data_IF_154835516505
#
_entry.id   IF_154835516505
#
_cell.length_a   1.000
_cell.length_b   1.000
_cell.length_c   1.000
_cell.angle_alpha   90.00
_cell.angle_beta   90.00
_cell.angle_gamma   90.00
#
_symmetry.space_group_name_H-M   'P 1'
#
loop_
_entity.id
_entity.type
_entity.pdbx_description
1 polymer ?
#
# COMPACT_ATOMS: atom_id res chain seq x y z
N UNK A 1 -11.25 -7.69 21.36
CA UNK A 1 -11.34 -7.62 19.34
C UNK A 1 -10.14 -8.32 19.14
N UNK A 2 -8.88 -7.65 19.67
CA UNK A 2 -7.47 -8.27 19.32
C UNK A 2 -6.99 -9.55 19.92
N UNK A 3 -7.61 -9.92 21.26
CA UNK A 3 -7.29 -10.94 22.53
C UNK A 3 -7.33 -12.43 21.36
N UNK A 4 -7.68 -12.49 20.00
CA UNK A 4 -7.97 -13.79 19.46
C UNK A 4 -7.59 -14.00 18.26
N UNK A 5 -6.64 -12.80 18.00
CA UNK A 5 -6.25 -12.78 16.70
C UNK A 5 -4.66 -13.22 17.02
N UNK A 6 -4.23 -13.81 16.30
CA UNK A 6 -2.57 -14.68 16.17
C UNK A 6 -2.29 -14.93 14.77
N UNK A 7 -1.66 -14.07 14.62
CA UNK A 7 -0.80 -14.55 13.24
C UNK A 7 1.10 -14.08 13.45
N UNK A 8 1.87 -14.50 12.89
CA UNK A 8 3.03 -14.27 12.89
C UNK A 8 3.66 -12.78 12.35
N UNK A 9 2.82 -12.32 12.11
CA UNK A 9 3.08 -10.87 11.46
C UNK A 9 2.21 -9.66 11.90
N UNK A 10 1.68 -10.15 13.35
CA UNK A 10 0.22 -9.30 13.52
C UNK A 10 1.01 -8.77 15.02
N UNK A 11 1.35 -8.03 15.95
CA UNK A 11 1.69 -7.31 17.23
C UNK A 11 1.07 -8.48 17.50
N UNK A 12 1.78 -9.30 19.10
CA UNK A 12 0.59 -9.85 19.79
C UNK A 12 0.27 -8.93 21.12
N UNK A 13 -0.85 -9.35 21.67
CA UNK A 13 -1.84 -8.14 22.64
C UNK A 13 -1.23 -9.41 23.71
N UNK A 14 -0.99 -8.71 24.84
CA UNK A 14 -0.47 -10.09 25.65
C UNK A 14 -1.86 -9.65 27.46
N UNK A 15 -2.13 -8.27 27.01
CA UNK A 15 -2.72 -7.85 28.34
C UNK A 15 -3.50 -6.46 28.04
N UNK A 16 -4.58 -6.04 28.73
CA UNK A 16 -4.86 -4.63 28.84
C UNK A 16 -5.17 -4.17 30.54
N UNK A 17 -5.67 -3.04 30.54
CA UNK A 17 -5.84 -2.37 32.08
C UNK A 17 -6.91 -1.45 31.99
N UNK A 18 -7.67 -1.74 32.52
CA UNK A 18 -9.13 -0.66 32.59
C UNK A 18 -8.82 -0.66 34.00
N UNK A 19 -8.61 0.63 34.64
CA UNK A 19 -8.76 1.15 35.81
C UNK A 19 -8.94 2.60 35.65
N UNK A 20 -10.18 3.08 36.49
CA UNK A 20 -11.01 4.23 36.16
C UNK A 20 -11.13 4.96 34.79
N UNK A 21 -9.57 5.80 35.20
CA UNK A 21 -9.46 6.38 33.55
C UNK A 21 -8.48 5.97 32.99
N UNK A 22 -7.94 4.90 33.06
CA UNK A 22 -6.59 4.64 32.92
C UNK A 22 -7.07 3.49 31.85
N UNK A 23 -6.57 3.40 30.44
CA UNK A 23 -6.92 2.50 29.62
C UNK A 23 -5.38 2.23 29.16
N UNK A 24 -4.79 1.10 29.72
CA UNK A 24 -3.18 0.78 28.98
C UNK A 24 -3.86 -0.76 28.42
N UNK A 25 -2.72 -1.15 27.16
CA UNK A 25 -2.49 -2.06 26.32
C UNK A 25 -1.04 -2.46 26.56
N UNK A 26 -1.25 -3.72 26.79
CA UNK A 26 0.50 -4.64 26.79
C UNK A 26 0.81 -5.33 25.52
N UNK A 27 1.49 -4.84 24.89
CA UNK A 27 1.85 -5.49 23.96
C UNK A 27 3.32 -6.82 24.46
N UNK A 28 3.81 -7.52 23.08
CA UNK A 28 5.43 -7.94 23.23
C UNK A 28 5.93 -6.93 22.70
N UNK A 29 7.31 -7.43 23.10
CA UNK A 29 8.11 -5.85 22.96
C UNK A 29 8.84 -6.39 21.66
N UNK A 30 9.67 -4.99 20.33
CA UNK A 30 9.99 -5.81 19.62
C UNK A 30 10.92 -5.02 19.85
N UNK A 31 12.69 -5.46 19.42
CA UNK A 31 13.45 -5.37 19.92
C UNK A 31 14.23 -4.15 18.49
N UNK A 32 13.94 -4.44 17.60
CA UNK A 32 14.42 -3.47 16.18
C UNK A 32 13.30 -2.57 16.10
N UNK A 33 12.44 -2.04 16.83
CA UNK A 33 11.36 -0.62 16.99
C UNK A 33 10.83 -1.10 16.10
N UNK A 34 10.16 0.65 15.37
CA UNK A 34 9.46 -0.02 13.82
C UNK A 34 10.56 0.92 12.72
N UNK A 35 9.73 -0.02 11.80
CA UNK A 35 10.03 0.01 10.27
C UNK A 35 10.69 1.52 9.78
N UNK A 36 10.08 2.68 10.31
CA UNK A 36 9.94 4.06 10.22
C UNK A 36 11.39 4.45 10.81
N UNK A 37 11.39 4.02 12.38
CA UNK A 37 13.07 3.84 13.08
C UNK A 37 13.79 3.76 12.16
N UNK A 38 14.45 2.59 11.70
CA UNK A 38 15.34 1.73 11.32
C UNK A 38 15.48 2.37 9.90
N UNK A 39 14.85 2.55 8.98
CA UNK A 39 15.00 2.65 7.36
C UNK A 39 14.83 4.46 7.18
N UNK A 40 13.66 4.89 8.11
CA UNK A 40 13.65 6.77 7.58
C UNK A 40 13.94 7.55 8.91
N UNK A 41 14.79 6.88 9.34
CA UNK A 41 15.04 7.84 10.31
C UNK A 41 16.12 8.21 10.82
N UNK A 42 16.89 8.93 11.54
CA UNK A 42 18.44 9.96 11.50
C UNK A 42 19.31 9.07 11.74
N UNK A 43 19.67 9.32 10.43
CA UNK A 43 21.48 8.53 10.22
C UNK A 43 22.34 7.84 10.93
N UNK A 44 21.62 8.21 12.63
CA UNK A 44 23.21 7.44 14.02
C UNK A 44 22.64 6.19 14.05
N UNK A 45 22.02 5.41 13.54
CA UNK A 45 21.55 3.61 14.12
C UNK A 45 22.04 3.45 12.61
N UNK A 46 23.29 2.23 12.69
CA UNK A 46 24.03 1.67 12.03
C UNK A 46 23.28 0.35 11.29
N UNK A 47 21.83 -0.30 11.32
CA UNK A 47 21.36 -1.14 10.81
C UNK A 47 20.96 -0.76 9.29
N UNK A 48 21.68 -1.08 8.71
CA UNK A 48 21.48 -1.39 6.99
C UNK A 48 20.51 -2.53 6.57
N UNK A 49 19.00 -1.87 6.18
CA UNK A 49 18.19 -3.00 5.86
C UNK A 49 18.81 -3.31 4.60
N UNK A 50 19.46 -4.96 4.03
CA UNK A 50 19.77 -4.90 2.75
C UNK A 50 18.12 -5.35 2.34
N UNK A 51 18.73 -5.70 0.87
CA UNK A 51 17.24 -6.01 -0.26
C UNK A 51 16.61 -7.31 0.58
N UNK A 52 17.15 -8.48 0.69
CA UNK A 52 16.82 -9.66 1.29
C UNK A 52 15.32 -9.17 2.37
N UNK A 53 16.60 -8.71 3.47
CA UNK A 53 15.13 -7.94 4.76
C UNK A 53 14.20 -7.14 4.05
N UNK A 54 14.15 -6.23 3.36
CA UNK A 54 13.47 -5.64 2.61
C UNK A 54 12.25 -6.22 2.30
N UNK A 55 12.65 -7.14 1.43
CA UNK A 55 11.32 -7.90 0.71
C UNK A 55 10.83 -9.35 1.42
N UNK A 56 11.78 -8.99 2.50
CA UNK A 56 11.16 -10.36 4.35
C UNK A 56 10.30 -9.17 4.41
N UNK A 57 10.31 -7.94 4.86
CA UNK A 57 9.60 -7.34 5.17
C UNK A 57 8.09 -6.95 4.76
N UNK A 58 8.42 -6.63 3.18
CA UNK A 58 7.22 -6.19 2.54
C UNK A 58 6.51 -7.23 2.40
N UNK A 59 6.97 -8.98 2.13
CA UNK A 59 6.55 -9.75 1.99
C UNK A 59 5.58 -10.50 3.55
N UNK A 60 6.06 -10.52 4.73
CA UNK A 60 5.48 -10.71 6.17
C UNK A 60 3.93 -9.78 6.05
N UNK A 61 4.51 -8.18 6.10
CA UNK A 61 3.42 -7.51 5.93
C UNK A 61 2.29 -7.54 5.10
N UNK A 62 2.43 -7.97 3.78
CA UNK A 62 1.35 -8.54 3.08
C UNK A 62 0.67 -9.85 3.77
N UNK A 63 1.35 -11.02 4.06
CA UNK A 63 0.73 -11.73 4.77
C UNK A 63 -0.28 -11.51 5.90
N UNK A 64 0.36 -10.53 6.76
CA UNK A 64 -0.68 -9.95 7.54
C UNK A 64 -1.73 -9.59 7.65
N UNK A 65 -1.89 -8.37 6.80
CA UNK A 65 -3.37 -7.46 5.96
C UNK A 65 -4.02 -8.52 5.26
N UNK A 66 -3.04 -9.63 4.27
CA UNK A 66 -4.09 -10.74 3.27
C UNK A 66 -4.99 -11.77 5.01
N UNK A 67 -4.41 -12.31 5.59
CA UNK A 67 -5.09 -12.87 7.16
C UNK A 67 -6.12 -12.00 7.52
N UNK A 68 -5.55 -10.43 8.13
CA UNK A 68 -6.74 -9.55 8.43
C UNK A 68 -7.99 -9.37 7.41
N UNK A 69 -7.58 -9.29 6.08
CA UNK A 69 -8.70 -9.23 5.01
C UNK A 69 -9.63 -10.52 4.89
N UNK A 70 -9.04 -11.85 4.90
CA UNK A 70 -9.03 -12.76 4.30
C UNK A 70 -10.07 -14.40 5.19
N UNK A 71 -8.91 -14.36 6.45
CA UNK A 71 -8.60 -15.44 7.31
C UNK A 71 -9.32 -14.85 8.66
N UNK A 72 -9.33 -13.70 9.39
CA UNK A 72 -9.63 -13.36 10.20
C UNK A 72 -11.24 -13.26 10.71
N UNK A 73 -12.14 -13.33 11.57
CA UNK A 73 -13.41 -13.84 11.88
C UNK A 73 -13.62 -12.91 12.98
N UNK A 74 -14.50 -11.80 12.54
CA UNK A 74 -14.60 -11.20 11.78
C UNK A 74 -13.71 -10.31 10.98
N UNK A 75 -13.70 -10.12 9.92
CA UNK A 75 -12.64 -10.06 8.67
C UNK A 75 -12.17 -8.29 9.26
N UNK A 76 -10.78 -7.61 9.10
CA UNK A 76 -10.46 -6.64 9.70
C UNK A 76 -9.64 -5.64 8.70
N UNK A 77 -9.97 -4.30 8.83
CA UNK A 77 -9.21 -3.34 7.98
C UNK A 77 -8.65 -2.26 8.38
N UNK A 78 -7.30 -2.34 8.38
CA UNK A 78 -6.26 -1.59 9.26
C UNK A 78 -6.24 0.07 9.51
N UNK A 79 -6.78 0.29 8.44
CA UNK A 79 -7.10 1.30 8.09
C UNK A 79 -5.51 2.85 8.13
N UNK A 80 -4.54 2.05 8.90
CA UNK A 80 -3.09 3.04 9.60
C UNK A 80 -2.23 2.14 9.19
N UNK A 81 -1.49 1.42 7.76
CA UNK A 81 -0.64 0.85 7.50
C UNK A 81 0.70 1.60 6.73
N UNK A 82 1.30 1.75 8.00
CA UNK A 82 2.51 2.52 7.61
C UNK A 82 3.93 2.39 8.04
N UNK A 83 5.24 2.93 7.77
CA UNK A 83 6.36 2.06 8.41
C UNK A 83 6.34 2.69 9.45
N UNK A 84 6.18 3.50 10.13
CA UNK A 84 5.61 3.82 11.96
C UNK A 84 4.97 2.66 12.44
N UNK A 85 3.78 2.01 11.64
CA UNK A 85 3.41 0.59 12.17
C UNK A 85 3.82 -1.11 12.25
N UNK A 86 4.73 -0.76 11.16
CA UNK A 86 5.58 -1.68 10.82
C UNK A 86 6.44 -1.92 12.16
N UNK A 87 6.87 -2.78 13.10
CA UNK A 87 7.33 -3.43 14.03
C UNK A 87 8.34 -4.41 13.69
N UNK A 88 9.78 -4.54 14.15
CA UNK A 88 10.47 -5.69 13.84
C UNK A 88 11.11 -6.07 15.31
N UNK A 89 10.79 -7.57 15.21
CA UNK A 89 11.58 -8.80 16.34
C UNK A 89 13.08 -8.41 15.91
N UNK A 90 13.76 -9.17 16.56
CA UNK A 90 14.83 -9.53 16.76
C UNK A 90 16.13 -9.87 15.97
N UNK A 91 15.05 -10.62 14.38
CA UNK A 91 15.12 -11.17 13.30
C UNK A 91 14.65 -10.61 12.48
N UNK A 92 14.31 -9.46 12.12
CA UNK A 92 13.48 -8.28 11.50
C UNK A 92 12.31 -8.89 10.73
N UNK A 93 11.33 -9.67 11.66
CA UNK A 93 10.63 -9.98 10.89
C UNK A 93 9.79 -9.14 11.27
N UNK A 94 8.29 -8.71 10.23
CA UNK A 94 7.82 -7.73 10.55
C UNK A 94 6.57 -7.78 11.51
N UNK A 95 6.34 -6.94 12.08
CA UNK A 95 4.83 -7.26 12.83
C UNK A 95 4.05 -5.82 12.75
N UNK A 96 2.75 -5.93 12.20
CA UNK A 96 1.78 -5.06 12.02
C UNK A 96 1.09 -4.22 13.51
N UNK A 97 1.53 -3.61 13.76
CA UNK A 97 0.98 -3.00 15.07
C UNK A 97 -0.35 -1.78 15.22
N UNK A 98 -0.19 -1.24 16.25
CA UNK A 98 -1.27 0.02 15.73
C UNK A 98 -2.77 0.04 15.64
N UNK A 99 -3.37 -1.15 16.26
CA UNK A 99 -4.86 -1.48 15.55
C UNK A 99 -6.20 -0.42 16.47
N UNK A 100 -5.61 0.92 16.50
CA UNK A 100 -6.01 1.39 17.22
C UNK A 100 -7.34 2.86 16.11
N UNK A 101 -6.91 2.44 15.12
CA UNK A 101 -8.32 2.82 13.74
C UNK A 101 -9.07 1.42 13.44
N UNK A 102 -8.52 0.51 13.46
CA UNK A 102 -8.70 -0.89 12.93
C UNK A 102 -10.45 -1.01 12.68
N UNK A 103 -10.87 -1.32 11.79
CA UNK A 103 -12.57 -1.45 11.71
C UNK A 103 -12.63 -3.19 11.47
N UNK A 104 -13.63 -3.63 11.72
CA UNK A 104 -14.57 -4.74 11.24
C UNK A 104 -15.45 -4.88 10.51
N UNK A 105 -15.28 -5.23 9.02
CA UNK A 105 -15.39 -5.57 8.02
C UNK A 105 -16.43 -6.76 7.67
N UNK A 106 -17.98 -6.34 7.76
CA UNK A 106 -19.11 -7.70 8.00
C UNK A 106 -18.85 -8.20 6.20
N UNK A 107 -19.00 -9.83 6.25
CA UNK A 107 -19.04 -9.83 4.66
C UNK A 107 -20.21 -10.29 3.73
N UNK A 108 -21.32 -9.09 4.63
CA UNK A 108 -22.26 -8.60 3.45
C UNK A 108 -22.53 -7.10 2.82
N UNK A 109 -21.12 -6.42 3.43
CA UNK A 109 -21.17 -5.09 2.93
C UNK A 109 -20.03 -5.21 1.56
N UNK A 110 -20.21 -4.16 0.78
CA UNK A 110 -18.97 -4.16 -0.49
C UNK A 110 -18.26 -2.96 0.11
N UNK A 111 -18.61 -1.93 1.53
CA UNK A 111 -17.98 -1.22 2.16
C UNK A 111 -18.84 -0.63 3.45
N UNK A 112 -17.81 0.38 3.84
CA UNK A 112 -18.34 0.87 5.48
C UNK A 112 -18.21 2.78 5.11
N UNK A 113 -19.76 3.19 5.32
CA UNK A 113 -19.45 4.62 5.78
C UNK A 113 -19.15 5.32 7.00
N UNK A 114 -17.47 5.32 7.13
CA UNK A 114 -16.98 5.61 8.18
C UNK A 114 -16.36 7.20 8.60
N UNK A 115 -16.83 7.80 9.44
CA UNK A 115 -15.53 8.99 9.30
C UNK A 115 -13.73 8.52 8.90
N UNK A 116 -13.32 9.29 8.16
CA UNK A 116 -11.95 9.59 7.36
C UNK A 116 -10.96 9.61 8.55
N UNK A 117 -10.22 8.40 9.01
CA UNK A 117 -9.26 8.48 9.77
C UNK A 117 -7.76 7.25 9.11
N UNK A 118 -6.80 7.92 9.42
CA UNK A 118 -5.61 7.36 8.95
C UNK A 118 -4.57 8.75 8.68
N UNK A 119 -3.16 8.38 8.38
CA UNK A 119 -2.04 8.74 8.26
C UNK A 119 -2.15 9.41 6.47
N UNK A 120 -2.29 10.91 6.31
CA UNK A 120 -2.29 11.40 5.24
C UNK A 120 -0.73 11.58 4.26
N UNK A 121 -0.56 10.96 3.42
CA UNK A 121 0.15 9.85 2.06
C UNK A 121 -0.25 9.02 2.06
N UNK A 122 -0.77 7.97 2.88
CA UNK A 122 -1.05 6.71 2.66
C UNK A 122 -2.51 6.81 2.52
N UNK A 123 -3.30 7.32 3.05
CA UNK A 123 -4.85 7.30 2.62
C UNK A 123 -5.13 6.96 0.94
N UNK A 124 -5.89 6.02 0.91
CA UNK A 124 -6.46 5.76 -0.53
C UNK A 124 -7.49 6.66 -1.12
N UNK A 125 -7.47 7.46 -2.10
CA UNK A 125 -7.94 8.92 -2.09
C UNK A 125 -9.93 8.30 -2.66
N UNK A 126 -10.27 7.03 -2.71
CA UNK A 126 -11.47 6.61 -2.59
C UNK A 126 -11.98 7.42 -1.17
N UNK A 127 -11.24 6.81 -0.41
CA UNK A 127 -11.89 6.97 1.10
C UNK A 127 -11.24 8.25 1.52
N UNK A 128 -10.35 8.56 0.92
CA UNK A 128 -10.17 9.80 1.86
C UNK A 128 -11.12 11.28 1.02
N UNK A 129 -11.68 10.68 -0.15
CA UNK A 129 -12.99 12.09 -0.57
C UNK A 129 -14.53 11.48 -0.57
N UNK A 130 -14.29 10.23 -0.41
CA UNK A 130 -15.95 9.04 -0.10
C UNK A 130 -16.35 9.24 1.23
N UNK A 131 -15.29 8.78 1.94
CA UNK A 131 -15.39 8.36 3.56
C UNK A 131 -15.63 6.97 3.22
N UNK A 132 -15.34 6.09 2.12
CA UNK A 132 -16.11 4.89 1.45
C UNK A 132 -14.89 3.89 1.90
N UNK A 133 -14.75 3.07 3.02
CA UNK A 133 -14.17 2.27 3.36
C UNK A 133 -14.25 0.96 2.97
N UNK A 134 -13.16 0.30 2.21
CA UNK A 134 -12.70 -1.07 1.76
C UNK A 134 -11.44 -1.49 1.63
N UNK A 135 -11.43 -3.10 2.04
CA UNK A 135 -10.28 -3.52 1.98
C UNK A 135 -8.96 -2.91 1.20
N UNK A 136 -9.41 -2.70 -0.38
CA UNK A 136 -8.29 -1.59 -1.03
C UNK A 136 -7.75 -0.24 -0.73
N UNK A 137 -8.42 0.16 0.92
CA UNK A 137 -7.92 1.24 1.20
C UNK A 137 -6.21 0.48 2.32
N UNK A 138 -6.42 -0.20 2.56
CA UNK A 138 -5.08 -0.95 2.76
C UNK A 138 -4.14 -1.55 1.93
N UNK A 139 -4.49 -1.88 0.91
CA UNK A 139 -4.10 -2.24 -0.16
C UNK A 139 -3.13 -0.75 -0.27
N UNK A 140 -3.61 0.26 -0.88
CA UNK A 140 -2.95 1.36 -1.53
C UNK A 140 -2.00 2.00 -0.39
N UNK A 141 -2.61 1.99 0.92
CA UNK A 141 -1.60 2.07 2.15
C UNK A 141 -0.16 1.01 1.82
N UNK A 142 -0.38 0.00 1.73
CA UNK A 142 1.07 -0.69 1.86
C UNK A 142 1.39 -0.75 0.21
N UNK A 143 0.97 -0.26 -0.51
CA UNK A 143 1.85 0.24 -2.17
C UNK A 143 2.33 1.18 -1.77
N UNK A 144 2.04 1.82 -1.27
CA UNK A 144 3.00 3.65 -0.55
C UNK A 144 4.32 3.27 -0.13
N UNK A 145 3.91 1.78 1.15
CA UNK A 145 4.65 1.67 1.77
C UNK A 145 5.97 0.63 1.59
N UNK A 146 5.62 0.08 0.39
CA UNK A 146 6.42 -1.10 -0.59
C UNK A 146 7.52 0.24 -1.25
N UNK A 147 7.19 1.39 -1.77
CA UNK A 147 7.55 2.42 -2.05
C UNK A 147 8.58 2.96 -1.35
N UNK A 148 8.39 3.08 0.37
CA UNK A 148 9.08 3.71 0.54
C UNK A 148 9.83 2.79 1.65
N UNK A 149 9.90 1.33 1.49
CA UNK A 149 10.64 0.59 1.71
C UNK A 149 11.91 -0.28 0.11
N UNK A 150 11.61 0.37 -1.00
CA UNK A 150 12.76 0.46 -1.92
C UNK A 150 13.46 1.57 -2.03
N UNK A 151 13.06 2.77 -1.87
CA UNK A 151 13.45 3.98 -1.86
C UNK A 151 14.27 4.34 -0.89
N UNK A 152 14.16 4.00 0.90
CA UNK A 152 14.53 4.55 1.62
C UNK A 152 13.87 6.24 1.69
N UNK A 153 12.90 6.69 1.36
CA UNK A 153 12.57 7.87 1.26
C UNK A 153 11.21 7.75 2.20
N UNK A 154 10.86 8.69 2.69
CA UNK A 154 9.73 9.04 3.78
C UNK A 154 8.63 9.57 2.81
N UNK A 155 7.29 8.88 2.66
CA UNK A 155 6.18 9.68 1.52
C UNK A 155 5.36 11.22 2.63
N UNK A 156 5.58 11.05 3.53
CA UNK A 156 4.87 12.36 4.31
C UNK A 156 5.78 13.41 4.00
N UNK A 157 7.34 13.21 4.18
CA UNK A 157 8.37 14.65 3.79
C UNK A 157 8.27 15.00 2.40
N UNK A 158 6.84 15.52 1.77
CA UNK A 158 7.11 15.86 0.66
C UNK A 158 8.26 16.78 -0.01
N UNK A 159 9.16 15.83 -1.19
CA UNK A 159 10.24 16.84 -1.46
C UNK A 159 10.86 15.61 -2.43
N UNK A 160 10.23 15.35 -3.42
CA UNK A 160 11.08 14.69 -4.49
C UNK A 160 10.73 15.19 -6.02
N UNK A 161 11.68 15.61 -6.49
CA UNK A 161 11.87 16.46 -7.32
C UNK A 161 12.25 17.90 -7.35
N UNK A 162 12.02 18.65 -8.75
CA UNK A 162 11.74 20.10 -8.61
C UNK A 162 10.28 20.51 -8.29
N UNK A 163 9.32 19.77 -8.42
CA UNK A 163 7.94 20.01 -8.33
C UNK A 163 7.14 19.69 -6.85
N UNK A 164 8.01 19.19 -5.84
CA UNK A 164 7.56 18.83 -4.61
C UNK A 164 6.40 17.79 -4.57
N UNK A 165 6.58 16.38 -5.49
CA UNK A 165 5.70 15.64 -5.86
C UNK A 165 5.82 14.36 -4.82
N UNK A 166 4.45 13.95 -4.26
CA UNK A 166 4.72 12.42 -3.66
C UNK A 166 5.03 11.62 -4.04
N UNK A 167 5.74 10.63 -3.16
CA UNK A 167 6.56 9.48 -3.65
C UNK A 167 5.67 8.48 -4.86
N UNK A 168 4.62 8.22 -4.68
CA UNK A 168 3.97 7.80 -5.55
C UNK A 168 4.16 8.17 -6.97
N UNK A 169 3.99 9.67 -6.96
CA UNK A 169 3.73 10.70 -8.44
C UNK A 169 5.59 10.47 -8.48
N UNK A 170 6.19 10.68 -7.92
CA UNK A 170 7.42 10.42 -8.09
C UNK A 170 8.18 9.17 -8.93
N UNK A 171 7.21 7.99 -8.47
CA UNK A 171 7.65 6.50 -9.17
C UNK A 171 7.01 6.83 -10.23
N UNK A 172 5.41 6.90 -10.26
CA UNK A 172 4.84 7.18 -11.77
C UNK A 172 5.71 7.99 -13.06
N UNK A 173 6.22 8.92 -12.88
CA UNK A 173 7.06 9.71 -13.55
C UNK A 173 8.04 8.91 -14.16
N UNK A 174 8.62 8.07 -12.80
CA UNK A 174 9.84 7.08 -13.27
C UNK A 174 9.38 6.35 -14.08
N UNK A 175 8.06 5.69 -14.01
CA UNK A 175 8.02 4.60 -14.77
C UNK A 175 7.36 5.03 -16.64
N UNK A 176 6.88 6.48 -16.73
CA UNK A 176 6.67 6.99 -17.86
C UNK A 176 8.10 7.01 -19.02
N UNK A 177 9.12 7.13 -17.82
CA UNK A 177 10.20 7.45 -18.26
C UNK A 177 11.53 6.74 -18.63
N UNK A 178 10.40 4.98 -18.12
CA UNK A 178 11.31 3.72 -18.35
C UNK A 178 12.22 3.65 -17.35
N UNK A 179 12.18 4.60 -16.05
CA UNK A 179 13.53 4.82 -14.86
C UNK A 179 13.16 4.34 -13.37
N UNK A 180 12.38 3.35 -13.98
CA UNK A 180 11.74 2.75 -12.26
C UNK A 180 12.74 2.14 -11.43
N UNK A 181 14.08 2.00 -11.68
CA UNK A 181 15.24 1.77 -10.59
C UNK A 181 16.00 3.13 -10.59
N UNK A 182 15.80 4.38 -10.79
CA UNK A 182 16.34 5.59 -9.91
C UNK A 182 15.01 6.07 -8.75
N UNK A 183 14.21 5.25 -8.71
CA UNK A 183 13.48 5.84 -7.07
C UNK A 183 14.47 4.37 -5.95
N UNK A 184 15.24 3.58 -6.52
CA UNK A 184 15.94 2.76 -5.26
C UNK A 184 17.03 3.35 -4.67
N UNK A 185 16.78 3.23 -3.47
CA UNK A 185 17.45 3.91 -2.04
C UNK A 185 19.15 3.40 -2.45
N UNK A 186 19.85 4.83 -2.82
CA UNK A 186 21.35 4.58 -2.65
C UNK A 186 21.84 4.05 -1.72
N UNK A 187 21.81 3.83 -0.75
CA UNK A 187 22.24 3.11 0.20
C UNK A 187 22.30 1.59 -0.12
N UNK A 188 21.32 1.13 -0.91
CA UNK A 188 21.13 -0.39 -1.61
C UNK A 188 22.01 -0.53 -2.90
N UNK A 189 23.39 -1.13 -2.45
CA UNK A 189 24.63 -1.13 -3.43
C UNK A 189 24.64 -2.55 -3.90
N UNK A 190 23.97 -3.86 -3.66
CA UNK A 190 23.30 -4.74 -3.99
C UNK A 190 22.40 -5.27 -3.77
N UNK A 191 21.45 -5.82 -4.96
CA UNK A 191 20.06 -5.77 -5.39
C UNK A 191 19.49 -6.77 -6.39
N UNK A 192 18.87 -7.39 -6.70
CA UNK A 192 18.18 -8.38 -8.34
C UNK A 192 17.31 -7.33 -8.73
N UNK A 193 17.61 -6.81 -9.72
CA UNK A 193 16.86 -5.70 -10.48
C UNK A 193 15.71 -5.99 -10.60
N UNK A 194 15.63 -7.07 -11.38
CA UNK A 194 14.32 -7.56 -11.68
C UNK A 194 13.07 -7.92 -10.71
N UNK A 195 13.59 -8.19 -9.96
CA UNK A 195 12.91 -8.57 -8.19
C UNK A 195 12.15 -7.18 -7.35
N UNK A 196 13.47 -6.34 -7.24
CA UNK A 196 13.34 -4.74 -7.20
C UNK A 196 11.90 -4.27 -8.24
N UNK A 197 12.29 -4.74 -9.48
CA UNK A 197 11.27 -4.00 -10.60
C UNK A 197 9.92 -4.46 -10.07
N UNK A 198 9.57 -5.42 -10.07
CA UNK A 198 8.57 -6.44 -10.28
C UNK A 198 8.16 -5.93 -8.51
N UNK A 199 8.22 -4.92 -7.29
CA UNK A 199 8.01 -5.34 -5.98
C UNK A 199 7.67 -3.50 -6.39
N UNK A 200 8.22 -2.98 -7.23
CA UNK A 200 7.90 -1.30 -7.16
C UNK A 200 6.87 -1.04 -8.37
N UNK A 201 6.43 -2.82 -9.49
CA UNK A 201 5.00 -2.56 -9.89
C UNK A 201 4.24 -2.85 -9.35
N UNK A 202 4.69 -3.99 -8.39
CA UNK A 202 3.38 -4.44 -7.28
C UNK A 202 2.74 -2.99 -6.47
N UNK A 203 3.95 -2.19 -6.31
CA UNK A 203 3.89 -1.27 -5.29
C UNK A 203 2.36 -0.17 -6.42
N UNK A 204 3.01 -0.41 -7.80
CA UNK A 204 2.30 0.77 -8.80
C UNK A 204 0.67 0.02 -8.77
N UNK A 205 0.78 -1.38 -8.87
CA UNK A 205 -0.77 -2.09 -8.81
C UNK A 205 -1.48 -1.40 -7.83
N UNK A 206 -0.84 -1.55 -6.57
CA UNK A 206 -1.42 -1.14 -5.43
C UNK A 206 -2.10 0.22 -5.00
N UNK A 207 -1.28 1.24 -5.45
CA UNK A 207 -1.84 2.70 -5.84
C UNK A 207 -2.64 2.95 -6.76
N UNK A 208 -3.09 2.26 -7.66
CA UNK A 208 -3.63 2.58 -8.50
C UNK A 208 -5.04 3.64 -8.16
N UNK A 209 -5.06 4.60 -9.04
CA UNK A 209 -6.91 5.85 -8.43
C UNK A 209 -7.79 4.55 -8.13
N UNK A 210 -8.71 4.14 -9.52
CA UNK A 210 -9.70 3.04 -9.35
C UNK A 210 -9.20 1.76 -7.96
N UNK A 211 -10.00 1.77 -6.99
CA UNK A 211 -9.89 0.63 -5.87
C UNK A 211 -10.15 -0.59 -6.39
N UNK A 212 -11.06 -0.83 -7.96
CA UNK A 212 -11.31 -1.92 -8.42
C UNK A 212 -10.02 -2.58 -8.89
N UNK A 213 -9.11 -1.70 -9.53
CA UNK A 213 -7.77 -2.59 -10.57
C UNK A 213 -7.01 -2.41 -9.19
N UNK A 214 -7.31 -2.13 -8.03
CA UNK A 214 -5.93 -2.56 -7.00
C UNK A 214 -5.74 -4.16 -7.22
N UNK A 215 -4.84 -4.75 -6.80
CA UNK A 215 -5.11 -6.37 -6.55
C UNK A 215 -5.47 -6.75 -5.10
N UNK A 216 -6.02 -7.52 -4.56
CA UNK A 216 -5.93 -8.62 -3.49
C UNK A 216 -5.09 -8.26 -2.81
N UNK A 217 -4.73 -8.69 -1.10
CA UNK A 217 -3.95 -8.63 -0.65
C UNK A 217 -3.18 -10.26 -0.74
N UNK A 218 -4.17 -11.17 -1.31
CA UNK A 218 -4.07 -12.45 -1.54
C UNK A 218 -3.14 -12.37 -2.87
N UNK A 219 -3.46 -11.94 -3.71
CA UNK A 219 -2.70 -11.76 -4.91
C UNK A 219 -1.47 -11.36 -4.76
N UNK A 220 -1.35 -9.87 -3.78
CA UNK A 220 -0.36 -9.27 -3.60
C UNK A 220 0.68 -10.35 -3.14
N UNK A 221 0.38 -10.80 -1.90
CA UNK A 221 1.48 -12.14 -1.57
C UNK A 221 1.83 -13.08 -2.93
N UNK A 222 1.30 -13.15 -3.52
CA UNK A 222 1.50 -14.05 -4.58
C UNK A 222 2.39 -13.55 -5.90
N UNK A 223 2.55 -12.03 -6.22
CA UNK A 223 3.26 -11.25 -6.56
C UNK A 223 4.51 -11.16 -6.73
N UNK A 224 4.49 -11.09 -5.03
CA UNK A 224 5.87 -10.66 -4.07
C UNK A 224 6.92 -11.76 -4.01
N UNK A 225 5.83 -12.82 -4.06
CA UNK A 225 6.47 -14.37 -3.42
C UNK A 225 7.23 -14.85 -4.50
N UNK A 226 6.78 -14.97 -5.86
CA UNK A 226 7.06 -16.02 -7.01
C UNK A 226 7.43 -14.93 -8.04
N UNK A 227 8.40 -15.71 -9.00
CA UNK A 227 8.66 -15.00 -10.05
C UNK A 227 7.79 -14.80 -11.40
N UNK A 228 6.86 -13.72 -11.27
CA UNK A 228 5.79 -13.86 -12.48
C UNK A 228 6.20 -12.47 -13.09
N UNK A 229 5.53 -12.34 -14.03
CA UNK A 229 5.25 -11.28 -15.16
C UNK A 229 4.36 -10.72 -15.07
N UNK A 230 4.42 -9.64 -14.60
CA UNK A 230 3.67 -8.32 -14.70
C UNK A 230 3.23 -8.09 -15.71
N UNK A 231 1.49 -7.67 -15.91
CA UNK A 231 1.25 -7.00 -17.56
C UNK A 231 0.98 -5.66 -17.26
N UNK A 232 2.29 -4.82 -17.44
CA UNK A 232 2.12 -3.22 -17.20
C UNK A 232 1.04 -3.00 -17.82
N UNK A 233 0.57 -3.35 -19.23
CA UNK A 233 -0.45 -2.80 -19.79
C UNK A 233 -1.83 -2.17 -18.73
N UNK A 234 -1.70 -3.12 -18.13
CA UNK A 234 -3.10 -2.83 -17.33
C UNK A 234 -2.95 -1.62 -15.66
N UNK A 235 -1.55 -1.34 -15.85
CA UNK A 235 -1.11 0.04 -14.92
C UNK A 235 -1.86 1.04 -15.46
N UNK A 236 -2.91 1.58 -14.84
CA UNK A 236 -3.38 3.33 -14.67
C UNK A 236 -2.63 4.24 -13.56
N UNK A 237 -2.97 5.23 -13.84
CA UNK A 237 -2.38 6.31 -13.05
C UNK A 237 -2.63 6.26 -11.81
N UNK A 238 -1.88 6.23 -10.87
CA UNK A 238 -1.50 6.39 -9.29
C UNK A 238 -2.91 7.60 -8.91
N UNK A 239 -3.59 7.33 -7.88
CA UNK A 239 -4.23 8.13 -7.52
C UNK A 239 -3.71 8.83 -5.76
N UNK A 240 -3.48 10.14 -5.92
CA UNK A 240 -2.98 10.71 -4.71
C UNK A 240 -3.86 11.70 -3.93
N UNK A 241 -4.18 11.79 -2.93
CA UNK A 241 -5.05 12.07 -1.92
C UNK A 241 -4.00 13.63 -1.20
N UNK A 242 -3.85 14.77 -1.69
CA UNK A 242 -3.32 15.91 -1.17
C UNK A 242 -4.14 17.01 -0.11
N UNK A 243 -4.43 16.14 1.10
CA UNK A 243 -4.99 17.33 1.77
C UNK A 243 -4.79 18.78 1.43
N UNK A 244 -6.31 19.20 1.74
CA UNK A 244 -6.60 20.39 1.47
C UNK A 244 -4.99 21.87 1.56
N UNK A 245 -4.28 21.92 0.76
CA UNK A 245 -3.90 23.04 1.17
C UNK A 245 -4.09 24.09 0.75
N UNK A 246 -4.97 24.92 1.44
CA UNK A 246 -5.71 26.68 1.06
C UNK A 246 -4.02 27.01 0.05
N UNK A 247 -4.44 27.13 -0.83
CA UNK A 247 -4.00 27.78 -1.56
C UNK A 247 -4.90 28.62 -2.11
N UNK A 248 -5.14 30.31 -1.48
CA UNK A 248 -5.97 31.13 -1.88
C UNK A 248 -5.58 31.84 -3.26
N UNK A 249 -6.30 31.43 -4.35
CA UNK A 249 -6.50 32.51 -5.53
C UNK A 249 -7.37 31.77 -6.70
N UNK A 250 -8.93 32.20 -6.27
CA UNK A 250 -9.45 33.28 -7.59
C UNK A 250 -10.26 31.79 -8.55
N UNK A 251 -11.49 31.69 -8.00
CA UNK A 251 -12.45 31.04 -9.08
C UNK A 251 -12.87 32.92 -10.01
N UNK A 252 -12.58 31.77 -11.50
CA UNK A 252 -13.37 32.60 -12.61
C UNK A 252 -13.75 31.40 -13.43
N UNK A 253 -15.24 31.72 -13.27
CA UNK A 253 -16.31 30.27 -13.71
C UNK A 253 -16.61 30.78 -15.21
N UNK A 254 -16.31 29.59 -16.30
CA UNK A 254 -17.27 29.70 -17.49
C UNK A 254 -17.67 28.50 -17.70
N UNK A 255 -19.38 28.23 -17.77
CA UNK A 255 -19.83 26.94 -18.29
C UNK A 255 -19.87 27.06 -19.77
N UNK A 256 -20.02 25.74 -20.52
CA UNK A 256 -20.47 25.57 -21.48
C UNK A 256 -21.12 23.83 -21.67
N UNK A 257 -22.45 23.56 -21.89
CA UNK A 257 -22.64 22.24 -21.87
C UNK A 257 -23.07 21.58 -23.06
N UNK A 258 -23.34 20.44 -23.05
CA UNK A 258 -23.83 20.82 -24.52
C UNK A 258 -23.43 18.38 -24.22
N UNK A 259 -24.86 17.61 -23.77
CA UNK A 259 -25.72 16.44 -25.08
C UNK A 259 -25.26 15.69 -25.84
N UNK A 260 -25.82 14.33 -25.12
CA UNK A 260 -25.24 13.21 -25.94
C UNK A 260 -26.14 12.66 -27.23
N UNK A 261 -25.80 11.36 -27.42
CA UNK A 261 -26.48 10.21 -28.00
C UNK A 261 -26.13 9.57 -29.11
N UNK A 262 -25.45 8.04 -28.61
CA UNK A 262 -26.01 7.14 -29.12
C UNK A 262 -26.13 6.86 -30.70
N UNK A 263 -25.38 5.82 -31.55
CA UNK A 263 -25.67 4.65 -31.43
C UNK A 263 -25.32 3.24 -32.15
N UNK A 264 -24.43 2.19 -31.72
CA UNK A 264 -24.37 1.16 -32.56
C UNK A 264 -23.67 0.67 -33.61
N UNK A 265 -23.21 -0.42 -33.12
CA UNK A 265 -22.19 -1.48 -33.86
C UNK A 265 -23.01 -2.12 -35.43
N UNK A 266 -22.46 -2.81 -36.00
CA UNK A 266 -21.23 -4.69 -35.68
C UNK A 266 -20.25 -5.11 -36.64
N UNK A 267 -19.72 -5.83 -35.82
CA UNK A 267 -18.90 -7.20 -36.49
C UNK A 267 -18.52 -7.53 -38.14
N UNK A 268 -17.00 -8.33 -37.29
CA UNK A 268 -17.09 -9.77 -37.90
C UNK A 268 -15.81 -10.34 -37.39
N UNK A 269 -15.12 -11.30 -36.84
CA UNK A 269 -14.24 -12.24 -37.20
C UNK A 269 -13.07 -12.17 -37.97
N UNK A 270 -11.76 -12.91 -37.55
CA UNK A 270 -11.72 -14.15 -36.79
C UNK A 270 -10.27 -14.69 -37.12
N UNK A 271 -8.75 -14.73 -36.00
CA UNK A 271 -8.12 -15.96 -36.26
C UNK A 271 -7.55 -16.42 -35.36
N UNK A 272 -7.16 -17.44 -35.02
CA UNK A 272 -6.06 -17.91 -34.18
C UNK A 272 -4.70 -18.13 -34.53
N UNK A 273 -3.50 -17.88 -33.93
CA UNK A 273 -2.39 -18.91 -33.83
C UNK A 273 -2.09 -18.92 -32.36
N UNK A 274 -1.41 -20.21 -32.14
CA UNK A 274 -1.06 -20.53 -30.71
C UNK A 274 0.72 -20.17 -30.84
N UNK A 275 1.02 -20.16 -29.23
CA UNK A 275 1.65 -20.72 -28.96
C UNK A 275 2.36 -20.33 -27.58
N UNK A 276 3.17 -21.49 -26.51
CA UNK A 276 3.68 -21.39 -25.21
C UNK A 276 2.97 -20.68 -24.11
N UNK A 277 3.55 -21.57 -22.86
CA UNK A 277 2.34 -20.89 -21.63
C UNK A 277 3.48 -20.52 -20.91
N UNK A 278 3.20 -19.21 -20.34
CA UNK A 278 3.76 -18.49 -19.01
C UNK A 278 2.49 -17.88 -18.38
N UNK A 279 2.30 -18.02 -17.34
CA UNK A 279 0.63 -18.06 -16.67
C UNK A 279 0.79 -16.53 -16.37
N UNK A 280 0.09 -16.09 -17.04
CA UNK A 280 -0.52 -14.22 -17.25
C UNK A 280 -1.15 -14.41 -16.44
N UNK A 281 -0.91 -13.40 -15.15
CA UNK A 281 -1.84 -13.67 -13.94
C UNK A 281 -2.90 -12.50 -14.15
N UNK A 282 -4.10 -12.58 -14.64
CA UNK A 282 -4.97 -10.93 -14.30
C UNK A 282 -5.00 -10.70 -12.96
N UNK A 283 -4.92 -9.82 -12.70
CA UNK A 283 -5.69 -8.94 -11.41
C UNK A 283 -7.08 -8.19 -11.74
N UNK A 284 -8.09 -8.95 -11.55
CA UNK A 284 -8.94 -9.23 -11.68
C UNK A 284 -9.74 -9.82 -9.90
#
# INVERSE_FOLDING_TARGET
>A
MISNIRHPNLVELIGCCVDDNHRILVYEYLENNSLASVLLGSRSKYIALDWPKRAAICLGTASGIAFLHYEAVPRIVHRDIKASNILLDGDFHPKIGDFGLAKLFPDNVTHLSTRVAGTVGYLAPEYALLGQLTKKADVYSFGVLILEIVSGKSSTKAAFGVELMLLVEWTWKLKQEERLLDIVDPELTEYPEDEVLRFIKVALFCTQASAHQRPTMNQVVHMLSKDVHLNDKLLTEAGVYKGYRRTSSELTSSSLKTKGKQSMEPSSSTNIVSSHSITEMLPR
#
